data_IF_740598351340
#
_entry.id   IF_740598351340
#
_cell.length_a   1.000
_cell.length_b   1.000
_cell.length_c   1.000
_cell.angle_alpha   90.00
_cell.angle_beta   90.00
_cell.angle_gamma   90.00
#
_symmetry.space_group_name_H-M   'P 1'
#
loop_
_entity.id
_entity.type
_entity.pdbx_description
1 polymer ?
#
# COMPACT_ATOMS: atom_id res chain seq x y z
N UNK A 1 36.63 38.08 -42.62
CA UNK A 1 36.67 38.04 -40.95
C UNK A 1 35.41 37.04 -40.91
N UNK A 2 35.79 35.73 -41.33
CA UNK A 2 34.19 34.32 -41.44
C UNK A 2 33.96 34.20 -40.27
N UNK A 3 32.82 34.50 -39.88
CA UNK A 3 31.55 34.19 -38.62
C UNK A 3 31.45 33.40 -37.80
N UNK A 4 32.30 31.69 -37.30
CA UNK A 4 32.16 30.67 -37.10
C UNK A 4 31.07 30.80 -36.39
N UNK A 5 29.66 30.18 -36.79
CA UNK A 5 28.71 30.16 -35.40
C UNK A 5 29.15 28.76 -34.85
N UNK A 6 29.62 29.26 -33.65
CA UNK A 6 29.72 28.47 -32.45
C UNK A 6 29.02 26.76 -31.68
N UNK A 7 27.91 27.40 -31.63
CA UNK A 7 27.02 26.07 -31.21
C UNK A 7 25.64 26.66 -31.74
N UNK A 8 24.84 25.38 -32.44
CA UNK A 8 23.85 25.20 -32.65
C UNK A 8 22.82 25.48 -31.47
N UNK A 9 21.35 25.81 -31.50
CA UNK A 9 20.73 25.71 -30.45
C UNK A 9 20.58 24.55 -30.25
N UNK A 10 20.43 24.30 -28.61
CA UNK A 10 20.04 22.79 -28.23
C UNK A 10 19.03 22.43 -28.37
N UNK A 11 18.51 21.08 -29.04
CA UNK A 11 16.59 20.44 -29.27
C UNK A 11 16.30 20.61 -27.91
N UNK A 12 15.16 20.65 -27.93
CA UNK A 12 14.59 20.97 -26.30
C UNK A 12 14.30 18.97 -26.47
N UNK A 13 15.10 18.60 -25.34
CA UNK A 13 14.67 16.57 -25.56
C UNK A 13 13.37 16.52 -25.15
N UNK A 14 12.88 15.67 -25.67
CA UNK A 14 11.76 15.16 -25.52
C UNK A 14 11.31 14.65 -24.50
N UNK A 15 10.00 15.06 -23.63
CA UNK A 15 10.03 14.26 -22.35
C UNK A 15 9.80 13.20 -22.37
N UNK A 16 10.35 12.72 -21.67
CA UNK A 16 10.57 10.98 -21.02
C UNK A 16 8.95 10.23 -21.12
N UNK A 17 9.02 9.38 -21.97
CA UNK A 17 7.64 8.58 -22.45
C UNK A 17 6.84 8.16 -20.96
N UNK A 18 5.93 8.21 -20.81
CA UNK A 18 4.86 7.87 -19.57
C UNK A 18 5.35 6.19 -19.66
N UNK A 19 6.29 5.78 -18.38
CA UNK A 19 6.55 4.41 -18.26
C UNK A 19 5.36 3.35 -18.17
N UNK A 20 4.68 2.69 -19.22
CA UNK A 20 3.92 1.78 -18.85
C UNK A 20 3.56 1.16 -17.69
N UNK A 21 3.03 1.74 -16.46
CA UNK A 21 3.10 1.53 -15.40
C UNK A 21 2.12 -0.32 -15.24
N UNK A 22 2.95 -1.26 -15.23
CA UNK A 22 2.72 -3.08 -15.09
C UNK A 22 1.28 -3.13 -14.82
N UNK A 23 0.31 -3.46 -15.72
CA UNK A 23 -1.03 -3.31 -15.38
C UNK A 23 -1.50 -3.48 -14.25
N UNK A 24 -2.09 -2.93 -13.28
CA UNK A 24 -2.57 -3.18 -12.30
C UNK A 24 -3.59 -4.20 -12.43
N UNK A 25 -3.21 -5.28 -11.96
CA UNK A 25 -4.29 -6.43 -12.09
C UNK A 25 -5.57 -6.21 -11.20
N UNK A 26 -6.82 -5.97 -11.82
CA UNK A 26 -8.01 -6.17 -11.09
C UNK A 26 -7.99 -7.11 -10.11
N UNK A 27 -6.96 -7.90 -9.18
CA UNK A 27 -7.41 -9.06 -8.79
C UNK A 27 -7.80 -8.42 -7.53
N UNK A 28 -9.02 -8.70 -7.54
CA UNK A 28 -9.64 -8.96 -6.52
C UNK A 28 -9.12 -9.37 -5.11
N UNK A 29 -9.25 -8.38 -4.22
CA UNK A 29 -8.21 -8.90 -3.02
C UNK A 29 -8.94 -10.00 -1.94
N UNK A 30 -8.08 -10.73 -1.82
CA UNK A 30 -8.15 -12.03 -1.30
C UNK A 30 -7.94 -12.27 0.22
N UNK A 31 -9.01 -12.49 1.07
CA UNK A 31 -8.89 -12.13 2.48
C UNK A 31 -8.50 -13.76 3.08
N UNK A 32 -8.24 -13.62 4.44
CA UNK A 32 -7.85 -14.68 4.99
C UNK A 32 -7.17 -14.54 6.70
N UNK A 33 -7.51 -15.40 7.31
CA UNK A 33 -6.89 -15.25 9.05
C UNK A 33 -5.83 -15.61 8.92
N UNK A 34 -4.78 -14.68 9.44
CA UNK A 34 -3.54 -14.73 10.16
C UNK A 34 -3.11 -15.22 10.83
N UNK A 35 -2.85 -16.31 11.09
CA UNK A 35 -2.72 -17.21 12.46
C UNK A 35 -0.84 -17.55 11.98
N UNK A 36 0.00 -16.64 13.22
CA UNK A 36 1.26 -16.33 12.78
C UNK A 36 1.44 -17.42 14.13
N UNK A 37 2.74 -18.10 13.74
CA UNK A 37 3.47 -18.50 15.14
C UNK A 37 3.67 -17.15 16.29
N UNK A 38 4.26 -16.37 15.80
CA UNK A 38 4.90 -14.96 16.08
C UNK A 38 4.22 -13.87 15.47
N UNK A 39 3.18 -13.34 16.90
CA UNK A 39 2.90 -12.22 16.43
C UNK A 39 3.16 -10.85 15.83
N UNK A 40 2.62 -10.64 14.74
CA UNK A 40 2.89 -8.92 14.04
C UNK A 40 2.29 -7.87 14.04
N UNK A 41 2.41 -6.92 14.17
CA UNK A 41 1.72 -5.72 13.99
C UNK A 41 0.82 -5.21 12.79
N UNK A 42 -0.01 -4.87 13.61
CA UNK A 42 -0.61 -4.40 11.90
C UNK A 42 -0.29 -3.03 11.21
N UNK A 43 -0.37 -3.36 9.99
CA UNK A 43 0.57 -2.43 9.01
C UNK A 43 0.42 -1.07 9.10
N UNK A 44 -1.63 -1.13 9.25
CA UNK A 44 -1.90 0.22 9.07
C UNK A 44 -1.69 0.86 10.21
N UNK A 45 -1.54 0.16 11.11
CA UNK A 45 -1.16 0.90 12.60
C UNK A 45 -0.20 1.49 12.49
N UNK A 46 0.99 0.90 12.04
CA UNK A 46 2.04 0.65 11.94
C UNK A 46 3.00 2.08 11.25
N UNK A 47 1.71 2.25 9.89
CA UNK A 47 1.82 3.65 9.12
C UNK A 47 1.53 5.01 9.87
N UNK A 48 1.01 4.74 10.45
CA UNK A 48 0.35 5.93 11.24
C UNK A 48 0.96 6.21 12.40
N UNK A 49 1.82 5.30 13.22
CA UNK A 49 2.45 5.87 14.11
C UNK A 49 3.71 6.01 13.25
N UNK A 50 4.76 5.44 11.85
CA UNK A 50 5.64 6.37 11.27
C UNK A 50 4.85 7.93 11.15
N UNK A 51 3.93 8.09 10.54
CA UNK A 51 3.14 9.24 9.67
C UNK A 51 3.44 10.36 11.28
N UNK A 52 2.69 9.93 12.06
CA UNK A 52 2.58 10.77 13.75
C UNK A 52 3.93 10.65 14.35
N UNK A 53 5.01 10.14 14.44
CA UNK A 53 6.89 10.30 15.15
C UNK A 53 6.31 9.97 16.12
N UNK A 54 5.64 8.49 16.36
CA UNK A 54 4.96 7.99 17.61
C UNK A 54 4.34 8.55 18.86
N UNK A 55 4.02 9.73 18.00
CA UNK A 55 2.64 10.39 18.94
C UNK A 55 1.34 9.95 18.91
N UNK A 56 1.14 8.78 17.62
CA UNK A 56 -0.01 7.86 17.81
C UNK A 56 -0.76 6.75 18.68
N UNK A 57 -1.91 6.57 18.53
CA UNK A 57 -2.51 5.31 18.86
C UNK A 57 -1.59 4.14 18.65
N UNK A 58 -1.07 3.04 19.96
CA UNK A 58 -0.43 1.67 19.66
C UNK A 58 -0.72 0.58 18.59
N UNK A 59 0.15 0.05 18.27
CA UNK A 59 0.06 -0.67 17.51
C UNK A 59 -0.60 -1.93 17.90
N UNK A 60 -2.14 -2.45 17.67
CA UNK A 60 -2.60 -3.50 17.49
C UNK A 60 -1.92 -4.80 17.14
N UNK A 61 -2.31 -5.89 17.25
CA UNK A 61 -1.49 -7.26 17.08
C UNK A 61 -2.94 -7.95 15.31
N UNK A 62 -2.11 -7.93 14.42
CA UNK A 62 -2.76 -8.72 13.28
C UNK A 62 -3.11 -9.88 13.27
N UNK A 63 -4.87 -9.91 13.12
CA UNK A 63 -5.31 -11.22 12.89
C UNK A 63 -5.85 -11.41 11.48
N UNK A 64 -5.89 -10.69 10.72
CA UNK A 64 -6.14 -10.86 9.03
C UNK A 64 -5.23 -10.37 8.17
N UNK A 65 -5.09 -11.05 7.08
CA UNK A 65 -4.43 -10.70 6.18
C UNK A 65 -4.95 -10.72 4.83
N UNK A 66 -4.24 -9.42 4.01
CA UNK A 66 -5.70 -9.11 2.38
C UNK A 66 -4.03 -9.14 1.87
N UNK A 67 -4.63 -9.91 0.57
CA UNK A 67 -3.62 -10.00 -0.37
C UNK A 67 -4.35 -9.64 -1.58
N UNK A 68 -3.63 -8.33 -2.71
CA UNK A 68 -3.62 -7.94 -3.41
C UNK A 68 -2.47 -8.01 -4.48
N UNK A 69 -2.79 -8.84 -5.43
CA UNK A 69 -1.33 -9.58 -6.26
C UNK A 69 -0.49 -9.81 -5.73
N UNK A 70 0.88 -8.97 -5.94
CA UNK A 70 1.60 -9.50 -4.93
C UNK A 70 2.02 -9.43 -3.73
N UNK A 71 1.23 -8.13 -3.37
CA UNK A 71 1.49 -7.33 -1.91
C UNK A 71 0.55 -8.45 -0.94
N UNK A 72 0.85 -8.48 0.23
CA UNK A 72 -0.02 -8.97 1.47
C UNK A 72 -0.16 -7.58 2.89
N UNK A 73 -1.22 -7.59 3.31
CA UNK A 73 -1.34 -6.51 4.23
C UNK A 73 -1.63 -7.78 5.57
N UNK A 74 -0.88 -7.33 6.68
CA UNK A 74 -1.75 -7.40 8.30
C UNK A 74 -2.07 -6.78 9.02
N UNK A 75 -3.23 -7.17 9.33
CA UNK A 75 -3.82 -6.01 9.52
C UNK A 75 -5.13 -6.47 11.01
N UNK A 76 -5.39 -5.17 11.90
CA UNK A 76 -5.62 -5.81 13.21
C UNK A 76 -7.61 -5.73 12.57
N UNK A 77 -8.75 -6.02 13.33
CA UNK A 77 -9.98 -6.42 13.46
C UNK A 77 -10.40 -5.11 12.95
N UNK A 78 -10.18 -3.84 13.41
CA UNK A 78 -10.73 -2.25 12.86
C UNK A 78 -10.26 -2.07 11.63
N UNK A 79 -9.13 -2.22 11.57
CA UNK A 79 -8.73 -1.65 10.12
C UNK A 79 -8.87 -3.06 9.05
N UNK A 80 -8.67 -4.72 9.37
CA UNK A 80 -9.63 -5.06 8.42
C UNK A 80 -10.98 -4.75 8.38
N UNK A 81 -11.81 -4.54 9.32
CA UNK A 81 -13.49 -4.49 9.00
C UNK A 81 -13.24 -2.83 7.80
N UNK A 82 -12.31 -1.74 8.32
CA UNK A 82 -12.62 -0.05 7.62
C UNK A 82 -12.48 -0.80 5.53
N UNK A 83 -11.47 -1.82 5.77
CA UNK A 83 -10.82 -2.35 4.42
C UNK A 83 -11.52 -3.22 3.88
N UNK A 84 -12.62 -3.87 4.32
CA UNK A 84 -13.43 -4.51 4.31
C UNK A 84 -14.65 -3.59 3.40
N UNK A 85 -14.87 -2.98 4.26
CA UNK A 85 -16.05 -1.86 3.94
C UNK A 85 -15.45 -1.27 2.66
N UNK A 86 -14.11 -0.56 2.28
CA UNK A 86 -14.10 -0.33 1.38
C UNK A 86 -13.88 -1.11 0.20
N UNK A 87 -13.50 -2.74 0.26
CA UNK A 87 -13.83 -3.59 -0.57
C UNK A 87 -15.31 -3.78 -1.45
N UNK A 88 -15.99 -3.23 -0.73
CA UNK A 88 -17.55 -3.83 -0.33
C UNK A 88 -17.50 -4.77 -0.59
N UNK A 89 -16.97 -5.53 0.45
CA UNK A 89 -17.14 -7.18 0.98
C UNK A 89 -18.14 -6.66 2.01
N UNK A 90 -18.29 -8.19 2.69
CA UNK A 90 -19.48 -7.97 3.69
C UNK A 90 -18.60 -8.06 5.52
N UNK A 91 -18.98 -7.74 6.35
CA UNK A 91 -18.69 -7.10 7.49
C UNK A 91 -18.07 -8.76 7.92
N UNK A 92 -16.53 -8.15 8.97
CA UNK A 92 -16.45 -9.62 9.01
C UNK A 92 -16.67 -10.13 10.31
N UNK A 93 -17.20 -11.32 10.56
CA UNK A 93 -17.95 -11.62 12.02
C UNK A 93 -16.74 -11.50 13.23
N UNK A 94 -17.01 -10.61 14.18
CA UNK A 94 -16.37 -10.64 15.61
C UNK A 94 -16.14 -11.83 15.68
N UNK A 95 -14.65 -12.20 16.06
CA UNK A 95 -14.42 -12.95 16.85
C UNK A 95 -14.35 -12.20 17.96
N UNK A 96 -15.47 -12.94 18.74
CA UNK A 96 -15.11 -13.30 20.37
C UNK A 96 -13.92 -13.82 20.76
N UNK A 97 -12.92 -13.15 20.74
CA UNK A 97 -12.19 -13.80 21.41
C UNK A 97 -11.97 -14.26 23.02
N UNK A 98 -11.97 -15.57 23.36
CA UNK A 98 -11.85 -16.25 24.14
C UNK A 98 -10.65 -16.53 24.59
#
# INVERSE_FOLDING_TARGET
>A
MDTIPLFGEPEPAEPPKPKKTPGTSNAKPVWSRYRPATPRKCDDCMAVLAETKGAGPHSRTAVWKRKTGRAFLLLCYPHAQQRREADGLPKLKKEISA
#
